data_IF_588113085916
#
_entry.id   IF_588113085916
#
_cell.length_a   1.000
_cell.length_b   1.000
_cell.length_c   1.000
_cell.angle_alpha   90.00
_cell.angle_beta   90.00
_cell.angle_gamma   90.00
#
_symmetry.space_group_name_H-M   'P 1'
#
loop_
_entity.id
_entity.type
_entity.pdbx_description
1 polymer ?
#
# COMPACT_ATOMS: atom_id res chain seq x y z
N UNK A 1 -17.88 -27.51 6.55
CA UNK A 1 -19.00 -26.14 6.81
C UNK A 1 -19.29 -25.18 6.02
N UNK A 2 -19.99 -25.32 4.90
CA UNK A 2 -20.30 -24.27 3.79
C UNK A 2 -20.74 -22.96 4.76
N UNK A 3 -20.83 -22.86 5.72
CA UNK A 3 -21.29 -21.70 6.18
C UNK A 3 -20.33 -21.01 6.56
N UNK A 4 -18.40 -21.55 7.24
CA UNK A 4 -17.73 -20.69 7.74
C UNK A 4 -16.98 -19.91 6.07
N UNK A 5 -17.46 -20.32 4.55
CA UNK A 5 -17.35 -19.75 3.75
C UNK A 5 -18.00 -18.49 3.17
N UNK A 6 -19.61 -18.44 3.79
CA UNK A 6 -20.63 -17.57 3.41
C UNK A 6 -20.01 -16.22 4.52
N UNK A 7 -19.91 -16.75 5.76
CA UNK A 7 -19.29 -15.64 6.64
C UNK A 7 -18.00 -15.48 6.44
N UNK A 8 -17.58 -16.06 5.69
CA UNK A 8 -15.89 -15.60 5.22
C UNK A 8 -16.13 -14.62 3.87
N UNK A 9 -16.91 -14.58 3.16
CA UNK A 9 -17.12 -14.28 1.86
C UNK A 9 -17.86 -13.09 1.90
N UNK A 10 -18.18 -12.39 3.16
CA UNK A 10 -18.70 -11.23 3.68
C UNK A 10 -18.05 -10.12 4.56
N UNK A 11 -16.69 -11.06 4.88
CA UNK A 11 -15.66 -10.51 5.43
C UNK A 11 -15.47 -8.88 4.93
N UNK A 12 -14.99 -7.89 5.59
CA UNK A 12 -14.71 -6.64 5.04
C UNK A 12 -13.57 -6.56 3.99
N UNK A 13 -12.67 -7.36 4.10
CA UNK A 13 -11.01 -7.72 3.58
C UNK A 13 -11.52 -8.53 2.16
N UNK A 14 -12.90 -9.47 1.91
CA UNK A 14 -12.96 -9.94 0.55
C UNK A 14 -13.97 -9.08 -0.33
N UNK A 15 -14.83 -8.14 0.31
CA UNK A 15 -15.63 -7.27 -0.73
C UNK A 15 -14.91 -6.68 -1.73
N UNK A 16 -15.31 -7.28 -2.97
CA UNK A 16 -14.95 -6.24 -4.62
C UNK A 16 -15.27 -5.05 -3.97
N UNK A 17 -13.99 -4.15 -4.83
CA UNK A 17 -14.21 -2.66 -4.67
C UNK A 17 -13.27 -2.47 -5.89
N UNK A 18 -13.47 -1.38 -6.19
CA UNK A 18 -13.77 0.03 -7.54
C UNK A 18 -13.65 1.09 -6.91
N UNK A 19 -12.63 2.06 -7.67
CA UNK A 19 -12.73 3.39 -7.64
C UNK A 19 -12.66 3.61 -6.83
N UNK A 20 -12.81 5.11 -5.87
CA UNK A 20 -12.74 5.49 -4.75
C UNK A 20 -13.21 4.81 -3.22
N UNK A 21 -13.95 4.15 -3.18
CA UNK A 21 -13.76 3.02 -2.48
C UNK A 21 -12.86 2.62 -2.07
N UNK A 22 -12.47 1.82 -2.96
CA UNK A 22 -11.03 0.89 -3.50
C UNK A 22 -9.71 2.08 -2.52
N UNK A 23 -9.75 3.24 -3.10
CA UNK A 23 -8.73 4.07 -2.83
C UNK A 23 -9.25 4.73 -1.71
N UNK A 24 -9.96 4.54 -0.44
CA UNK A 24 -10.24 4.83 0.50
C UNK A 24 -9.75 3.60 1.62
N UNK A 25 -9.97 2.37 0.94
CA UNK A 25 -9.50 1.36 1.65
C UNK A 25 -8.32 1.13 1.53
N UNK A 26 -7.70 1.59 0.43
CA UNK A 26 -6.04 1.36 0.04
C UNK A 26 -5.20 2.65 1.34
N UNK A 27 -6.02 3.99 1.35
CA UNK A 27 -5.38 4.76 2.30
C UNK A 27 -5.42 4.35 3.76
N UNK A 28 -6.47 3.32 4.25
CA UNK A 28 -6.20 2.02 6.06
C UNK A 28 -5.62 1.81 5.91
N UNK A 29 -4.48 1.02 4.37
CA UNK A 29 -3.56 0.07 4.51
C UNK A 29 -1.90 0.51 4.87
N UNK A 30 -2.36 1.95 3.41
CA UNK A 30 -1.28 2.78 4.04
C UNK A 30 -0.98 3.44 5.14
N UNK A 31 -1.87 3.61 5.70
CA UNK A 31 -1.63 4.29 7.24
C UNK A 31 -1.42 3.15 8.25
N UNK A 32 -1.29 1.86 7.99
CA UNK A 32 -0.83 0.84 8.80
C UNK A 32 0.49 0.32 8.98
N UNK A 33 0.97 0.34 7.53
CA UNK A 33 2.68 0.72 7.24
C UNK A 33 3.50 1.81 8.21
N UNK A 34 2.54 2.58 8.22
CA UNK A 34 3.30 4.03 8.71
C UNK A 34 3.28 3.44 10.39
N UNK A 35 2.06 2.95 10.55
CA UNK A 35 1.60 2.79 12.24
C UNK A 35 2.65 1.55 12.89
N UNK A 36 2.73 0.64 12.07
CA UNK A 36 3.94 -0.14 12.02
C UNK A 36 5.17 -0.02 12.11
N UNK A 37 5.55 0.98 11.42
CA UNK A 37 6.74 1.27 11.39
C UNK A 37 7.07 2.38 12.68
N UNK A 38 6.20 3.19 13.03
CA UNK A 38 6.21 4.18 14.39
C UNK A 38 6.48 2.69 15.43
N UNK A 39 5.66 1.69 15.60
CA UNK A 39 5.78 0.85 16.82
C UNK A 39 7.17 0.62 16.54
N UNK A 40 7.46 -0.42 15.75
CA UNK A 40 8.90 -1.10 15.46
C UNK A 40 9.88 -0.05 16.46
N UNK A 41 9.77 1.36 15.77
CA UNK A 41 10.71 2.61 16.07
C UNK A 41 10.71 2.39 17.75
N UNK A 42 9.30 2.79 18.22
CA UNK A 42 9.00 3.01 19.50
C UNK A 42 9.34 1.94 20.70
N UNK A 43 9.33 0.84 20.14
CA UNK A 43 9.81 -0.49 21.49
C UNK A 43 11.11 -1.07 21.03
N UNK A 44 11.95 -0.23 19.89
CA UNK A 44 13.12 -0.72 19.93
C UNK A 44 14.39 -1.11 20.67
N UNK A 45 14.19 -0.03 21.28
CA UNK A 45 14.94 0.12 22.93
C UNK A 45 14.31 -0.39 23.74
N UNK A 46 13.25 -1.42 23.80
CA UNK A 46 12.41 -1.83 24.56
C UNK A 46 12.41 -3.75 24.27
N UNK A 47 12.52 -3.82 23.21
CA UNK A 47 12.17 -5.64 23.14
C UNK A 47 13.25 -5.24 21.63
N UNK A 48 13.32 -6.83 21.67
CA UNK A 48 14.50 -6.97 20.25
C UNK A 48 13.14 -7.41 19.08
N UNK A 49 13.34 -6.37 18.22
CA UNK A 49 13.40 -6.32 17.17
C UNK A 49 13.01 -7.77 16.21
N UNK A 50 12.58 -8.36 15.94
CA UNK A 50 12.81 -9.46 14.92
C UNK A 50 12.46 -9.25 13.51
N UNK A 51 12.86 -10.02 12.33
CA UNK A 51 13.03 -9.33 10.89
C UNK A 51 11.35 -9.29 10.49
N UNK A 52 10.75 -10.17 10.82
CA UNK A 52 9.46 -10.90 11.44
C UNK A 52 8.94 -9.36 11.23
N UNK A 53 8.71 -8.47 12.06
CA UNK A 53 8.03 -7.26 12.19
C UNK A 53 8.55 -6.20 11.07
N UNK A 54 9.48 -6.06 10.73
CA UNK A 54 9.97 -5.38 9.39
C UNK A 54 9.30 -6.28 7.84
N UNK A 55 9.23 -7.44 7.90
CA UNK A 55 8.65 -8.27 6.68
C UNK A 55 7.10 -7.65 7.00
N UNK A 56 6.56 -7.29 8.15
CA UNK A 56 5.09 -7.36 7.80
C UNK A 56 4.81 -5.53 7.30
N UNK A 57 5.55 -5.00 7.19
CA UNK A 57 5.75 -3.64 6.78
C UNK A 57 5.63 -3.74 5.41
N UNK A 58 6.33 -4.65 4.97
CA UNK A 58 6.62 -4.94 3.84
C UNK A 58 5.89 -5.58 3.15
N UNK A 59 4.76 -6.92 3.76
CA UNK A 59 3.53 -7.49 3.33
C UNK A 59 1.96 -6.46 2.72
N UNK A 60 2.08 -5.30 3.70
CA UNK A 60 1.18 -4.66 3.41
C UNK A 60 1.54 -3.44 3.17
N UNK A 61 2.77 -3.32 2.67
CA UNK A 61 2.75 -2.00 1.19
C UNK A 61 2.66 -3.18 -0.39
N UNK A 62 3.39 -4.03 -0.09
CA UNK A 62 3.14 -4.89 -1.52
C UNK A 62 1.90 -5.32 -1.41
N UNK A 63 0.57 -5.35 -0.34
CA UNK A 63 -0.73 -5.93 -0.52
C UNK A 63 -1.27 -4.33 -1.46
N UNK A 64 -0.97 -3.14 -0.95
CA UNK A 64 -1.14 -1.89 -1.75
C UNK A 64 -1.10 -1.98 -3.30
N UNK A 65 0.62 -2.31 -3.46
CA UNK A 65 0.81 -2.68 -4.52
C UNK A 65 0.42 -3.65 -5.88
N UNK A 66 -0.24 -4.87 -5.52
CA UNK A 66 -1.30 -5.17 -5.68
C UNK A 66 -2.34 -4.95 -5.78
N UNK A 67 -3.02 -4.24 -5.02
CA UNK A 67 -4.86 -3.35 -5.36
C UNK A 67 -4.17 -2.88 -6.65
N UNK A 68 -3.57 -1.75 -6.52
CA UNK A 68 -3.12 -0.89 -7.87
C UNK A 68 -3.26 -1.76 -9.16
N UNK A 69 -2.04 -2.69 -8.94
CA UNK A 69 -2.74 -3.27 -10.18
C UNK A 69 -4.43 -4.05 -11.01
N UNK A 70 -4.97 -4.01 -9.98
CA UNK A 70 -6.24 -4.76 -9.89
C UNK A 70 -7.57 -3.52 -10.01
N UNK A 71 -6.49 -2.92 -10.35
CA UNK A 71 -8.39 -1.18 -10.23
C UNK A 71 -8.15 -0.69 -11.61
N UNK A 72 -9.12 -1.18 -11.99
CA UNK A 72 -9.79 -0.61 -13.70
C UNK A 72 -9.64 0.70 -13.98
N UNK A 73 -9.87 1.78 -13.17
CA UNK A 73 -9.97 2.72 -13.17
C UNK A 73 -8.82 3.53 -13.62
N UNK A 74 -8.05 3.89 -14.35
CA UNK A 74 -6.94 4.06 -14.53
C UNK A 74 -6.82 6.24 -13.76
N UNK A 75 -7.68 6.62 -13.22
CA UNK A 75 -8.10 8.07 -12.92
C UNK A 75 -7.45 7.65 -11.09
N UNK A 76 -8.15 6.70 -10.95
CA UNK A 76 -8.33 5.90 -9.22
C UNK A 76 -6.97 5.18 -9.35
N UNK A 77 -6.60 4.84 -10.15
CA UNK A 77 -5.02 3.93 -10.53
C UNK A 77 -4.04 5.46 -10.26
N UNK A 78 -3.89 6.12 -10.56
CA UNK A 78 -2.99 7.16 -10.63
C UNK A 78 -2.78 7.81 -9.27
N UNK A 79 -4.42 7.96 -8.62
CA UNK A 79 -4.07 8.44 -7.66
C UNK A 79 -3.92 7.91 -6.54
N UNK A 80 -4.24 6.63 -6.39
CA UNK A 80 -3.55 5.54 -5.33
C UNK A 80 -1.63 5.75 -5.98
N UNK A 81 -1.41 5.55 -7.29
CA UNK A 81 0.21 5.45 -6.94
C UNK A 81 0.79 6.82 -6.76
N UNK A 82 -0.05 7.87 -7.10
CA UNK A 82 0.53 9.59 -6.15
C UNK A 82 0.38 9.21 -4.52
N UNK A 83 -0.90 8.64 -3.85
CA UNK A 83 -0.69 8.64 -2.22
C UNK A 83 0.36 7.46 -2.20
N UNK A 84 0.73 6.47 -2.59
CA UNK A 84 1.88 5.79 -2.55
C UNK A 84 3.28 6.47 -2.25
N UNK A 85 3.69 7.38 -3.18
CA UNK A 85 5.15 8.04 -3.06
C UNK A 85 4.50 9.20 -1.67
N UNK A 86 3.73 10.26 -1.76
CA UNK A 86 3.14 10.80 -1.11
C UNK A 86 2.93 10.95 0.46
N UNK A 87 2.69 10.06 0.88
CA UNK A 87 2.70 9.04 1.94
C UNK A 87 4.13 8.44 2.31
N UNK A 88 4.50 8.15 1.54
CA UNK A 88 6.56 7.83 1.94
C UNK A 88 6.21 6.27 2.08
N UNK A 89 4.98 5.66 1.56
CA UNK A 89 4.91 4.01 1.51
C UNK A 89 5.56 3.21 0.87
N UNK A 90 6.31 3.78 -0.41
CA UNK A 90 7.63 3.63 -0.96
C UNK A 90 8.75 3.43 -0.62
N UNK A 91 9.05 4.60 0.50
CA UNK A 91 10.21 4.66 1.54
C UNK A 91 10.24 3.13 2.03
N UNK A 92 9.43 3.02 3.16
CA UNK A 92 8.93 1.89 3.90
C UNK A 92 9.33 0.49 3.54
N UNK A 93 8.24 0.45 2.31
CA UNK A 93 8.51 -0.58 1.24
C UNK A 93 10.05 -0.83 1.17
N UNK A 94 11.10 -0.29 0.87
CA UNK A 94 12.44 -0.64 0.23
C UNK A 94 13.18 -0.82 1.71
N UNK A 95 12.99 0.12 2.65
CA UNK A 95 13.81 0.45 3.69
C UNK A 95 13.54 -0.97 4.66
N UNK A 96 12.50 -2.07 4.56
CA UNK A 96 11.52 -2.83 5.73
C UNK A 96 12.26 -4.15 4.81
N UNK A 97 12.56 -4.20 3.94
CA UNK A 97 13.02 -5.72 2.69
C UNK A 97 13.98 -6.42 3.65
N UNK A 98 13.58 -7.50 4.28
CA UNK A 98 14.46 -8.15 4.79
C UNK A 98 14.69 -10.09 4.08
N UNK A 99 13.81 -9.94 3.10
CA UNK A 99 13.98 -11.39 2.48
C UNK A 99 14.32 -11.19 0.76
N UNK A 100 15.33 -12.07 0.14
CA UNK A 100 15.27 -12.33 -0.88
C UNK A 100 14.46 -12.13 -1.97
N UNK A 101 13.55 -13.05 -1.54
CA UNK A 101 12.46 -13.20 -2.40
C UNK A 101 11.57 -11.95 -2.13
N UNK A 102 11.56 -11.17 -1.51
CA UNK A 102 10.42 -10.12 -1.24
C UNK A 102 11.06 -9.11 -1.75
N UNK A 103 12.94 -8.80 -1.90
CA UNK A 103 13.68 -8.10 -2.59
C UNK A 103 13.31 -7.68 -4.10
N UNK A 104 13.32 -9.41 -4.46
CA UNK A 104 12.67 -9.19 -6.05
C UNK A 104 11.25 -8.63 -5.81
N UNK A 105 10.38 -8.97 -5.35
CA UNK A 105 8.92 -8.28 -5.73
C UNK A 105 9.06 -7.14 -5.25
N UNK A 106 9.72 -6.16 -4.40
CA UNK A 106 9.86 -5.08 -4.12
C UNK A 106 10.31 -4.32 -5.35
N UNK A 107 11.85 -4.77 -5.68
CA UNK A 107 12.16 -4.02 -7.61
C UNK A 107 11.01 -4.34 -8.07
N UNK A 108 10.68 -5.41 -8.66
CA UNK A 108 9.70 -5.53 -9.77
C UNK A 108 8.50 -4.47 -9.66
N UNK A 109 7.90 -4.55 -8.60
CA UNK A 109 7.01 -3.39 -8.16
C UNK A 109 7.66 -2.25 -7.86
N UNK A 110 9.02 -1.49 -7.80
CA UNK A 110 9.34 -0.55 -8.31
C UNK A 110 9.64 -0.02 -9.80
N UNK A 111 10.14 -1.37 -11.09
CA UNK A 111 9.70 -1.10 -12.26
C UNK A 111 8.20 0.04 -12.74
N UNK A 112 7.44 -1.59 -11.99
CA UNK A 112 5.60 -1.29 -12.70
C UNK A 112 5.31 -0.02 -11.55
N UNK A 113 5.55 0.64 -10.81
CA UNK A 113 5.16 1.79 -10.17
C UNK A 113 5.49 2.58 -10.96
N UNK A 114 7.19 3.29 -11.50
CA UNK A 114 7.52 3.84 -12.47
C UNK A 114 7.31 3.94 -13.69
N UNK A 115 7.03 2.84 -14.46
CA UNK A 115 6.32 2.82 -16.10
C UNK A 115 4.90 3.05 -15.26
N UNK A 116 3.98 3.15 -14.71
CA UNK A 116 2.70 3.57 -14.54
C UNK A 116 2.77 4.52 -14.35
N UNK A 117 3.58 5.45 -13.54
CA UNK A 117 3.12 6.61 -12.91
C UNK A 117 3.75 7.50 -14.30
N UNK A 118 2.69 8.55 -14.02
CA UNK A 118 2.44 9.38 -14.98
C UNK A 118 3.14 10.29 -14.66
N UNK A 119 4.55 10.80 -15.62
CA UNK A 119 5.52 11.40 -15.79
C UNK A 119 5.33 12.82 -16.06
N UNK A 120 4.14 13.12 -17.10
CA UNK A 120 3.70 14.19 -17.21
C UNK A 120 2.60 14.89 -16.08
N UNK A 121 1.83 14.62 -15.09
CA UNK A 121 1.48 15.10 -13.81
C UNK A 121 2.53 15.22 -13.11
N UNK A 122 2.92 16.59 -12.73
CA UNK A 122 3.64 16.60 -11.71
C UNK A 122 2.99 16.68 -10.29
N UNK A 123 3.62 15.93 -9.43
CA UNK A 123 3.62 15.63 -8.02
C UNK A 123 2.08 16.69 -7.37
N UNK A 124 2.81 17.93 -7.29
CA UNK A 124 1.41 19.12 -7.06
C UNK A 124 0.29 19.00 -7.65
N UNK A 125 -0.09 18.85 -8.66
CA UNK A 125 -0.85 19.11 -9.55
C UNK A 125 -1.85 18.25 -9.06
N UNK A 126 -1.86 16.67 -9.17
CA UNK A 126 -2.71 16.02 -8.42
C UNK A 126 -2.99 16.35 -6.86
N UNK A 127 -2.78 16.40 -6.09
CA UNK A 127 -2.58 16.63 -4.73
C UNK A 127 -3.64 17.87 -4.62
N UNK A 128 -3.59 19.12 -5.54
CA UNK A 128 -4.00 20.22 -5.62
C UNK A 128 -5.49 19.97 -5.73
N UNK A 129 -5.88 18.96 -7.22
CA UNK A 129 -6.87 18.53 -7.58
C UNK A 129 -7.83 17.69 -6.62
N UNK A 130 -7.22 17.21 -5.83
CA UNK A 130 -7.49 15.71 -5.01
C UNK A 130 -8.36 16.87 -3.55
N UNK A 131 -7.58 18.15 -2.94
CA UNK A 131 -8.13 19.01 -2.45
C UNK A 131 -9.48 19.85 -3.17
N UNK A 132 -9.37 20.48 -3.70
CA UNK A 132 -10.69 20.85 -4.84
C UNK A 132 -11.55 20.50 -5.40
N UNK A 133 -11.74 19.55 -5.10
CA UNK A 133 -13.13 18.60 -4.98
C UNK A 133 -13.72 18.67 -3.40
N UNK A 134 -13.98 19.27 -2.40
CA UNK A 134 -14.71 19.69 -1.42
C UNK A 134 -15.19 20.62 -2.01
#
# INVERSE_FOLDING_TARGET
SLYKYYLHNTSVSRLHRQGNKNLNYQRHYIKITRLLEKLNRNYADKIMIYPEFHQQITYEALRVCHAVRKEPDILTRQRMIAEIFTSGMYKRLITNVRSVKVGYQALLWSFRLWQWRDKTRSHHRITRSAFNLR
#
